data_IF_444852978948
#
_entry.id   IF_444852978948
#
_cell.length_a   1.000
_cell.length_b   1.000
_cell.length_c   1.000
_cell.angle_alpha   90.00
_cell.angle_beta   90.00
_cell.angle_gamma   90.00
#
_symmetry.space_group_name_H-M   'P 1'
#
loop_
_entity.id
_entity.type
_entity.pdbx_description
1 polymer ?
#
# COMPACT_ATOMS: atom_id res chain seq x y z
N UNK A 1 -19.72 7.14 -23.43
CA UNK A 1 -20.31 6.38 -22.46
C UNK A 1 -19.84 6.39 -21.59
N UNK A 2 -20.89 6.30 -20.63
CA UNK A 2 -21.09 6.85 -18.64
C UNK A 2 -19.88 6.39 -18.23
N UNK A 3 -19.06 5.54 -18.70
CA UNK A 3 -17.29 5.38 -18.21
C UNK A 3 -16.40 6.17 -18.71
N UNK A 4 -16.28 7.10 -19.72
CA UNK A 4 -15.28 7.32 -20.33
C UNK A 4 -15.56 8.79 -19.97
N UNK A 5 -16.12 9.90 -18.99
CA UNK A 5 -15.77 10.75 -18.07
C UNK A 5 -16.33 10.58 -16.75
N UNK A 6 -14.99 10.24 -16.08
CA UNK A 6 -14.70 10.12 -14.95
C UNK A 6 -15.11 11.66 -14.12
N UNK A 7 -15.27 11.32 -12.61
CA UNK A 7 -15.50 13.28 -12.29
C UNK A 7 -14.23 13.49 -11.31
N UNK A 8 -13.14 12.42 -11.29
CA UNK A 8 -12.11 12.40 -10.06
C UNK A 8 -10.94 12.45 -11.41
N UNK A 9 -9.79 13.08 -10.77
CA UNK A 9 -8.52 13.36 -10.80
C UNK A 9 -8.30 13.01 -12.29
N UNK A 10 -8.97 13.29 -13.73
CA UNK A 10 -8.84 13.53 -14.67
C UNK A 10 -8.60 11.87 -15.78
N UNK A 11 -9.21 10.99 -14.38
CA UNK A 11 -9.32 9.72 -14.93
C UNK A 11 -10.24 9.30 -15.83
N UNK A 12 -9.54 8.37 -17.02
CA UNK A 12 -10.54 8.15 -18.16
C UNK A 12 -11.34 6.46 -17.55
N UNK A 13 -12.29 6.35 -17.60
CA UNK A 13 -13.13 4.80 -17.58
C UNK A 13 -12.64 3.93 -18.86
N UNK A 14 -11.74 4.36 -20.26
CA UNK A 14 -11.51 3.32 -21.06
C UNK A 14 -10.48 2.44 -20.70
N UNK A 15 -11.01 1.40 -20.90
CA UNK A 15 -10.62 0.44 -20.35
C UNK A 15 -10.34 -0.84 -21.60
N UNK A 16 -9.92 -0.49 -22.05
CA UNK A 16 -9.83 -1.69 -23.59
C UNK A 16 -8.68 -2.11 -23.45
N UNK A 17 -7.92 -3.31 -23.10
CA UNK A 17 -9.06 -4.58 -23.71
C UNK A 17 -10.10 -5.39 -22.80
N UNK A 18 -9.97 -4.64 -21.33
CA UNK A 18 -10.53 -5.25 -20.76
C UNK A 18 -12.20 -4.86 -20.48
N UNK A 19 -12.88 -6.20 -19.62
CA UNK A 19 -14.40 -5.76 -19.44
C UNK A 19 -14.50 -5.15 -18.47
N UNK A 20 -15.54 -4.44 -18.44
CA UNK A 20 -15.89 -4.34 -16.77
C UNK A 20 -17.31 -5.36 -16.79
N UNK A 21 -16.79 -5.15 -15.17
CA UNK A 21 -17.87 -6.41 -14.46
C UNK A 21 -18.83 -4.89 -13.64
N UNK A 22 -20.01 -4.89 -14.07
CA UNK A 22 -21.19 -3.71 -13.62
C UNK A 22 -22.35 -4.12 -12.67
N UNK A 23 -22.61 -5.46 -12.25
CA UNK A 23 -22.86 -6.14 -11.13
C UNK A 23 -22.05 -6.97 -10.40
N UNK A 24 -22.54 -6.86 -9.13
CA UNK A 24 -22.32 -7.74 -8.04
C UNK A 24 -23.15 -8.43 -7.28
N UNK A 25 -22.55 -9.90 -7.12
CA UNK A 25 -23.78 -11.10 -6.47
C UNK A 25 -23.90 -10.46 -4.97
N UNK A 26 -24.96 -10.36 -4.47
CA UNK A 26 -25.29 -10.14 -2.96
C UNK A 26 -25.32 -11.61 -2.19
N UNK A 27 -24.83 -12.82 -3.02
CA UNK A 27 -24.67 -13.92 -2.28
C UNK A 27 -23.35 -14.23 -1.91
N UNK A 28 -22.94 -14.23 -0.79
CA UNK A 28 -21.04 -14.90 0.00
C UNK A 28 -21.02 -15.95 -0.76
N UNK A 29 -20.42 -16.45 -0.74
CA UNK A 29 -19.83 -17.78 -1.31
C UNK A 29 -18.02 -18.40 -0.22
N UNK A 30 -18.16 -19.36 0.20
CA UNK A 30 -16.55 -19.67 0.47
C UNK A 30 -15.87 -19.59 -0.77
N UNK A 31 -14.72 -19.22 -0.80
CA UNK A 31 -13.59 -19.63 -1.70
C UNK A 31 -12.44 -19.24 -1.41
N UNK A 32 -11.57 -20.26 -1.32
CA UNK A 32 -9.99 -20.33 -1.10
C UNK A 32 -9.16 -19.33 -2.22
N UNK A 33 -8.21 -18.84 -1.69
CA UNK A 33 -7.58 -18.19 -2.33
C UNK A 33 -5.94 -18.18 -1.75
N UNK A 34 -5.26 -18.33 -2.55
CA UNK A 34 -3.69 -18.33 -2.53
C UNK A 34 -3.44 -16.76 -1.74
N UNK A 35 -2.40 -17.44 -0.74
CA UNK A 35 -1.70 -16.49 -0.09
C UNK A 35 -0.37 -16.88 0.48
N UNK A 36 0.58 -15.82 0.46
CA UNK A 36 1.95 -15.37 0.75
C UNK A 36 1.91 -14.86 1.86
N UNK A 37 2.85 -15.68 2.90
CA UNK A 37 3.06 -14.96 3.71
C UNK A 37 4.67 -14.53 4.55
N UNK A 38 4.99 -13.51 4.73
CA UNK A 38 6.13 -13.02 5.00
C UNK A 38 6.26 -12.75 6.54
N UNK A 39 6.91 -13.58 7.35
CA UNK A 39 7.02 -13.94 9.02
C UNK A 39 8.54 -13.32 9.55
N UNK A 40 8.89 -12.61 9.97
CA UNK A 40 10.19 -12.33 11.16
C UNK A 40 9.79 -12.22 12.50
N UNK A 41 10.27 -12.46 13.62
CA UNK A 41 10.25 -12.06 14.99
C UNK A 41 8.94 -10.88 15.31
N UNK A 42 8.90 -10.01 14.03
CA UNK A 42 8.09 -8.28 15.15
C UNK A 42 7.28 -8.42 13.95
N UNK A 43 6.64 -9.31 12.86
CA UNK A 43 5.85 -8.84 11.84
C UNK A 43 5.49 -9.90 10.85
N UNK A 44 4.21 -10.40 10.36
CA UNK A 44 3.94 -11.25 9.88
C UNK A 44 2.31 -10.36 8.81
N UNK A 45 3.43 -10.70 7.54
CA UNK A 45 2.22 -10.13 6.30
C UNK A 45 2.13 -10.65 5.23
N UNK A 46 0.44 -10.90 4.97
CA UNK A 46 -0.31 -11.37 4.21
C UNK A 46 -0.25 -10.99 2.77
N UNK A 47 0.20 -11.57 1.43
CA UNK A 47 0.57 -11.16 0.09
C UNK A 47 -1.00 -12.02 -0.58
N UNK A 48 -1.62 -11.76 -1.31
CA UNK A 48 -2.74 -12.15 -2.29
C UNK A 48 -2.35 -12.03 -3.81
N UNK A 49 -1.82 -12.95 -4.23
CA UNK A 49 -1.36 -13.06 -5.82
C UNK A 49 -2.71 -12.83 -6.45
N UNK A 50 -3.75 -13.27 -6.13
CA UNK A 50 -4.99 -13.65 -6.81
C UNK A 50 -5.84 -12.72 -7.12
N UNK A 51 -5.40 -11.39 -6.14
CA UNK A 51 -6.01 -10.02 -5.98
C UNK A 51 -4.74 -9.05 -5.88
N UNK A 52 -4.64 -8.91 -7.28
CA UNK A 52 -3.77 -8.16 -7.88
C UNK A 52 -2.11 -7.90 -6.84
N UNK A 53 -1.91 -9.03 -6.12
CA UNK A 53 -0.94 -9.05 -5.00
C UNK A 53 -0.47 -8.20 -4.08
N UNK A 54 -2.05 -7.58 -3.81
CA UNK A 54 -1.92 -6.75 -2.67
C UNK A 54 -1.46 -7.57 -1.77
N UNK A 55 -0.81 -6.32 -0.23
CA UNK A 55 -0.72 -7.03 1.30
C UNK A 55 -2.35 -6.82 1.43
N UNK A 56 -3.22 -7.78 1.60
CA UNK A 56 -4.21 -8.00 2.48
C UNK A 56 -4.18 -7.82 3.80
N UNK A 57 -2.96 -8.23 4.83
CA UNK A 57 -2.62 -8.30 6.16
C UNK A 57 -1.56 -7.80 6.61
N UNK A 58 -1.23 -6.82 7.69
CA UNK A 58 0.08 -6.56 8.18
C UNK A 58 0.09 -6.64 9.94
N UNK A 59 0.61 -7.39 10.38
CA UNK A 59 0.13 -7.97 11.44
C UNK A 59 1.65 -7.56 12.47
N UNK A 60 1.19 -6.82 13.59
CA UNK A 60 2.24 -6.45 14.65
C UNK A 60 2.05 -7.44 15.63
N UNK A 61 3.42 -8.47 15.47
CA UNK A 61 3.41 -9.79 16.61
C UNK A 61 3.95 -9.34 18.07
N UNK A 62 4.38 -7.89 17.73
CA UNK A 62 4.73 -7.37 19.44
C UNK A 62 3.47 -6.81 19.88
N UNK A 63 2.68 -6.04 19.39
CA UNK A 63 1.90 -4.98 19.71
C UNK A 63 0.44 -5.96 19.92
N UNK A 64 0.02 -7.24 18.97
CA UNK A 64 -0.92 -7.70 18.47
C UNK A 64 -1.92 -7.51 18.24
N UNK A 65 -1.47 -6.53 17.14
CA UNK A 65 -2.41 -5.86 16.34
C UNK A 65 -2.04 -5.74 15.00
N UNK A 66 -3.37 -5.86 13.33
CA UNK A 66 -3.15 -5.17 12.58
C UNK A 66 -2.90 -3.95 12.26
N UNK A 67 -1.34 -3.73 12.08
CA UNK A 67 -1.02 -1.81 11.61
C UNK A 67 -1.96 -1.37 10.15
N UNK A 68 -2.31 -2.67 9.30
CA UNK A 68 -3.11 -1.93 8.39
C UNK A 68 -4.15 -2.71 8.10
N UNK A 69 -5.08 -1.75 8.11
CA UNK A 69 -6.61 -2.34 8.11
C UNK A 69 -7.33 -3.81 7.67
N UNK A 70 -7.42 -4.80 8.06
CA UNK A 70 -7.52 -6.03 7.54
C UNK A 70 -9.29 -5.98 7.35
N UNK A 71 -9.70 -6.30 6.32
CA UNK A 71 -11.07 -6.71 6.07
C UNK A 71 -11.10 -8.24 6.29
N UNK A 72 -11.76 -9.23 7.34
CA UNK A 72 -12.37 -10.25 7.20
C UNK A 72 -12.99 -11.10 6.64
N UNK A 73 -13.46 -10.58 4.98
CA UNK A 73 -14.19 -10.86 4.21
C UNK A 73 -13.66 -10.13 3.11
N UNK A 74 -13.42 -11.14 2.15
CA UNK A 74 -13.11 -10.40 0.48
C UNK A 74 -14.47 -9.92 -0.13
N UNK A 75 -15.03 -9.02 0.11
CA UNK A 75 -16.41 -8.27 -0.43
C UNK A 75 -16.11 -7.04 -1.39
N UNK A 76 -16.18 -7.39 -2.58
CA UNK A 76 -15.96 -6.44 -3.60
C UNK A 76 -17.42 -5.16 -3.74
N UNK A 77 -16.72 -4.23 -4.19
CA UNK A 77 -17.63 -3.09 -4.35
C UNK A 77 -17.37 -2.23 -5.91
N UNK A 78 -18.24 -1.62 -6.26
CA UNK A 78 -18.46 -1.13 -7.51
C UNK A 78 -17.14 0.05 -7.54
N UNK A 79 -16.30 0.23 -6.81
CA UNK A 79 -15.19 1.09 -6.67
C UNK A 79 -13.62 1.29 -7.89
N UNK A 80 -14.01 0.02 -8.24
CA UNK A 80 -12.55 -0.78 -9.16
C UNK A 80 -13.17 0.16 -10.60
N UNK A 81 -12.11 -0.20 -11.49
CA UNK A 81 -11.65 0.67 -12.42
C UNK A 81 -12.34 -0.11 -13.48
N UNK A 82 -12.46 -1.52 -13.43
CA UNK A 82 -13.08 -3.02 -14.23
C UNK A 82 -14.68 -3.12 -13.13
N UNK A 83 -14.71 -2.56 -12.56
CA UNK A 83 -15.96 -2.49 -11.22
C UNK A 83 -15.45 -3.30 -9.79
N UNK A 84 -14.86 -4.67 -9.88
CA UNK A 84 -14.68 -5.28 -8.90
C UNK A 84 -13.43 -4.73 -8.07
N UNK A 85 -13.65 -3.52 -6.43
CA UNK A 85 -12.63 -3.42 -5.76
C UNK A 85 -12.73 -3.57 -4.44
N UNK A 86 -11.70 -4.41 -3.39
CA UNK A 86 -11.87 -4.75 -2.12
C UNK A 86 -11.31 -3.74 -1.08
N UNK A 87 -11.73 -3.35 -0.24
CA UNK A 87 -11.31 -2.69 1.26
C UNK A 87 -10.08 -3.23 2.01
N UNK A 88 -9.84 -2.63 2.40
CA UNK A 88 -8.29 -3.36 3.26
C UNK A 88 -7.16 -3.29 2.55
N UNK A 89 -6.09 -4.11 3.77
CA UNK A 89 -4.63 -4.19 2.46
C UNK A 89 -3.96 -2.49 2.45
N UNK A 90 -3.07 -3.16 1.99
CA UNK A 90 -2.12 -1.93 0.74
C UNK A 90 -2.56 -2.30 -0.23
N UNK A 91 -3.32 -1.56 -1.64
CA UNK A 91 -3.47 -1.72 -3.13
C UNK A 91 -2.03 -0.80 -3.71
N UNK A 92 -1.51 -1.80 -4.49
CA UNK A 92 -0.28 -1.41 -4.75
C UNK A 92 -0.70 -0.52 -6.69
N UNK A 93 -1.20 0.26 -6.64
CA UNK A 93 -2.13 0.28 -7.72
C UNK A 93 -1.10 1.15 -9.31
N UNK A 94 -0.96 0.92 -10.79
CA UNK A 94 -0.62 1.02 -11.57
C UNK A 94 -1.28 0.72 -12.94
N UNK A 95 -0.87 1.15 -14.17
CA UNK A 95 -0.92 2.57 -14.47
C UNK A 95 -1.62 3.31 -14.07
N UNK A 96 -2.62 3.09 -13.60
CA UNK A 96 -3.63 4.11 -13.04
C UNK A 96 -4.58 3.74 -11.84
N UNK A 97 -5.43 4.56 -11.28
CA UNK A 97 -6.13 4.87 -10.04
C UNK A 97 -7.90 4.46 -10.15
N UNK A 98 -8.31 3.22 -9.41
CA UNK A 98 -7.45 2.18 -9.30
C UNK A 98 -6.98 1.41 -10.00
N UNK A 99 -5.82 0.77 -9.96
CA UNK A 99 -5.28 -0.42 -11.00
C UNK A 99 -6.27 -1.39 -11.75
N UNK A 100 -6.35 -0.95 -13.17
CA UNK A 100 -7.98 -1.87 -13.91
C UNK A 100 -7.43 -3.67 -12.97
N UNK A 101 -6.72 -4.52 -12.92
CA UNK A 101 -6.22 -5.71 -12.52
C UNK A 101 -6.34 -6.10 -10.72
N UNK A 102 -6.94 -5.23 -9.89
CA UNK A 102 -6.98 -5.16 -8.90
C UNK A 102 -7.58 -6.10 -8.26
N UNK A 103 -8.50 -6.43 -8.59
CA UNK A 103 -9.22 -8.00 -8.37
C UNK A 103 -8.93 -9.32 -9.40
N UNK A 104 -7.72 -9.41 -9.96
CA UNK A 104 -7.37 -10.53 -11.17
C UNK A 104 -5.80 -10.98 -10.59
N UNK A 105 -5.62 -12.13 -11.10
CA UNK A 105 -4.27 -12.76 -10.67
C UNK A 105 -3.39 -12.06 -11.07
N UNK A 106 -2.11 -11.96 -10.20
CA UNK A 106 -0.52 -11.55 -11.10
C UNK A 106 0.47 -12.72 -10.44
N UNK A 107 1.17 -12.69 -11.10
CA UNK A 107 2.63 -14.08 -10.99
C UNK A 107 3.40 -13.51 -9.74
N UNK A 108 3.63 -14.56 -9.05
CA UNK A 108 4.45 -14.42 -8.25
C UNK A 108 5.67 -14.75 -7.96
N UNK A 109 6.80 -14.71 -7.46
CA UNK A 109 8.34 -15.06 -7.21
C UNK A 109 9.01 -15.07 -6.09
N UNK A 110 9.75 -15.51 -5.64
CA UNK A 110 10.39 -15.80 -4.19
C UNK A 110 11.56 -16.03 -4.35
N UNK A 111 12.38 -14.74 -3.77
CA UNK A 111 13.98 -14.68 -3.90
C UNK A 111 14.74 -14.94 -2.55
N UNK A 112 15.31 -15.36 -1.86
CA UNK A 112 16.24 -15.78 -0.75
C UNK A 112 16.86 -14.82 -0.83
N UNK A 113 17.46 -13.61 -0.07
CA UNK A 113 19.14 -12.86 0.36
C UNK A 113 19.95 -13.86 0.88
N UNK A 114 21.35 -13.54 0.62
CA UNK A 114 22.02 -13.99 1.85
C UNK A 114 22.08 -13.50 3.37
N UNK A 115 21.41 -12.09 3.23
CA UNK A 115 21.42 -11.62 4.45
C UNK A 115 20.43 -12.06 5.17
N UNK A 116 19.59 -13.13 4.95
CA UNK A 116 18.65 -13.78 5.01
C UNK A 116 17.40 -12.89 5.14
N UNK A 117 17.49 -11.78 4.62
CA UNK A 117 15.65 -10.99 3.80
C UNK A 117 15.36 -12.38 2.56
N UNK A 118 14.02 -11.99 2.95
CA UNK A 118 13.43 -12.73 1.90
C UNK A 118 12.34 -11.39 0.96
N UNK A 119 11.88 -11.87 -0.04
CA UNK A 119 11.67 -10.72 -0.65
C UNK A 119 10.29 -11.82 -1.81
N UNK A 120 8.92 -11.17 -1.35
CA UNK A 120 7.98 -11.54 -2.62
C UNK A 120 7.86 -10.80 -3.61
N UNK A 121 8.09 -10.98 -4.96
CA UNK A 121 7.95 -10.13 -5.85
C UNK A 121 6.44 -10.66 -6.39
N UNK A 122 5.67 -10.04 -6.71
CA UNK A 122 4.46 -9.95 -7.57
C UNK A 122 4.95 -9.23 -8.87
N UNK A 123 4.31 -9.33 -10.07
CA UNK A 123 4.20 -9.04 -11.35
C UNK A 123 3.33 -8.93 -12.60
N UNK A 124 2.83 -8.64 -13.17
CA UNK A 124 2.21 -8.72 -14.47
C UNK A 124 1.83 -7.48 -15.42
N UNK A 125 1.94 -7.59 -16.53
CA UNK A 125 1.96 -7.32 -18.31
C UNK A 125 0.57 -6.37 -18.27
N UNK A 126 0.36 -5.37 -18.21
CA UNK A 126 -0.48 -4.68 -18.40
C UNK A 126 -0.88 -4.23 -20.18
N UNK A 127 -2.04 -4.36 -20.47
CA UNK A 127 -2.35 -4.47 -21.83
C UNK A 127 -2.44 -3.11 -22.39
N UNK A 128 -3.55 -2.36 -21.50
CA UNK A 128 -3.55 -1.14 -21.99
C UNK A 128 -2.75 -0.06 -22.14
N UNK A 129 -1.53 -0.36 -21.07
CA UNK A 129 -0.53 0.52 -21.80
C UNK A 129 0.75 -0.20 -22.35
N UNK A 130 0.53 -1.43 -22.51
CA UNK A 130 1.50 -2.63 -22.97
C UNK A 130 3.00 -2.71 -21.80
N UNK A 131 2.84 -2.30 -20.74
CA UNK A 131 3.62 -1.65 -19.34
C UNK A 131 3.99 -3.24 -18.57
N UNK A 132 4.80 -3.01 -18.08
CA UNK A 132 5.07 -4.33 -17.41
C UNK A 132 5.43 -3.85 -15.79
N UNK A 133 5.22 -4.58 -15.05
CA UNK A 133 5.37 -3.73 -13.51
C UNK A 133 5.57 -4.68 -12.73
N UNK A 134 6.59 -4.91 -11.48
CA UNK A 134 7.24 -6.04 -10.54
C UNK A 134 7.35 -5.02 -9.49
N UNK A 135 6.60 -5.55 -8.47
CA UNK A 135 6.76 -5.15 -6.62
C UNK A 135 7.34 -6.53 -6.00
N UNK A 136 8.36 -5.77 -5.49
CA UNK A 136 9.07 -6.93 -4.25
C UNK A 136 8.06 -6.39 -3.24
N UNK A 137 8.20 -7.40 -1.93
CA UNK A 137 7.69 -7.14 -0.58
C UNK A 137 9.23 -7.56 -0.03
N UNK A 138 10.00 -7.06 0.27
CA UNK A 138 11.14 -7.58 1.26
C UNK A 138 11.05 -7.88 2.47
N UNK A 139 10.90 -8.75 3.40
CA UNK A 139 10.73 -8.54 4.85
C UNK A 139 12.46 -8.84 4.93
N UNK A 140 13.38 -8.29 6.69
CA UNK A 140 14.51 -8.43 6.55
C UNK A 140 14.26 -9.09 7.97
N UNK A 141 15.51 -9.88 8.52
CA UNK A 141 15.16 -10.71 9.63
C UNK A 141 14.98 -9.85 11.02
N UNK A 142 15.71 -8.75 10.96
CA UNK A 142 16.17 -7.64 11.82
C UNK A 142 14.95 -6.66 12.14
N UNK A 143 13.88 -6.89 11.58
CA UNK A 143 13.51 -5.19 11.49
C UNK A 143 11.69 -5.54 11.21
N UNK A 144 11.09 -4.79 11.84
CA UNK A 144 10.10 -4.26 11.78
C UNK A 144 9.40 -3.77 10.77
N UNK A 145 9.64 -3.76 9.70
CA UNK A 145 9.14 -3.10 8.60
C UNK A 145 9.23 -4.21 7.12
N UNK A 146 8.33 -3.93 6.34
CA UNK A 146 8.22 -3.97 4.95
C UNK A 146 8.69 -3.16 4.17
N UNK A 147 9.91 -3.65 3.77
CA UNK A 147 10.56 -2.75 2.12
C UNK A 147 9.81 -2.77 0.85
N UNK A 148 9.22 -1.94 0.36
CA UNK A 148 8.61 -1.96 -1.36
C UNK A 148 9.65 -1.30 -2.40
N UNK A 149 9.35 -2.29 -3.08
CA UNK A 149 10.41 -1.59 -4.52
C UNK A 149 10.03 -2.08 -5.55
N UNK A 150 9.60 -1.13 -6.11
CA UNK A 150 8.84 -1.71 -7.78
C UNK A 150 9.39 -0.97 -9.08
N UNK A 151 9.31 -1.80 -10.05
CA UNK A 151 9.91 -1.97 -10.87
C UNK A 151 9.21 -1.57 -12.30
N UNK A 152 8.87 -0.66 -13.27
CA UNK A 152 8.03 -0.26 -14.17
C UNK A 152 8.94 -0.39 -15.57
N UNK A 153 8.92 -1.01 -16.36
CA UNK A 153 9.59 -1.20 -18.19
C UNK A 153 8.65 -1.14 -18.70
N UNK A 154 8.88 -0.29 -20.19
CA UNK A 154 8.42 0.02 -21.02
C UNK A 154 8.94 -0.57 -22.11
N UNK A 155 8.61 -1.67 -22.72
CA UNK A 155 9.19 -2.56 -23.86
C UNK A 155 8.75 -1.62 -25.03
N UNK A 156 7.86 -0.66 -25.60
CA UNK A 156 7.31 -0.20 -26.56
C UNK A 156 8.51 1.05 -27.21
N UNK A 157 8.30 1.04 -28.13
CA UNK A 157 8.82 2.21 -29.28
C UNK A 157 8.90 3.47 -28.63
N UNK A 158 7.68 3.64 -27.95
CA UNK A 158 7.47 5.28 -27.54
C UNK A 158 7.19 5.53 -26.02
N UNK A 159 7.46 6.28 -25.45
CA UNK A 159 6.91 6.27 -23.98
C UNK A 159 5.55 6.44 -23.93
N UNK A 160 5.73 6.12 -22.32
CA UNK A 160 3.78 5.58 -21.98
C UNK A 160 4.10 6.52 -20.42
N UNK A 161 2.93 6.68 -20.52
CA UNK A 161 2.21 7.95 -19.10
C UNK A 161 1.81 6.18 -17.91
N UNK A 162 2.32 6.48 -16.81
CA UNK A 162 2.00 5.44 -16.00
C UNK A 162 1.55 6.72 -14.36
N UNK A 163 0.83 6.10 -13.71
CA UNK A 163 0.60 6.27 -12.17
C UNK A 163 1.28 5.48 -11.25
N UNK A 164 1.77 5.58 -10.57
CA UNK A 164 2.05 4.30 -9.49
C UNK A 164 1.53 5.21 -7.87
N UNK A 165 1.43 4.44 -7.40
CA UNK A 165 0.98 4.91 -5.27
C UNK A 165 0.65 3.38 -4.60
N UNK A 166 0.90 3.41 -3.20
CA UNK A 166 0.59 2.16 -2.61
C UNK A 166 -0.67 3.09 -2.03
N UNK A 167 -1.65 2.35 -1.50
CA UNK A 167 -2.82 2.90 -0.82
C UNK A 167 -3.03 1.62 0.25
N UNK A 168 -2.58 1.98 1.24
CA UNK A 168 -2.66 2.02 2.13
C UNK A 168 -4.08 1.77 3.44
N UNK A 169 -4.64 1.27 3.53
CA UNK A 169 -6.04 1.29 4.31
C UNK A 169 -5.51 1.56 5.91
N UNK A 170 -5.47 1.91 6.67
CA UNK A 170 -5.58 1.96 8.32
C UNK A 170 -6.72 2.28 8.86
N UNK A 171 -7.68 1.76 10.15
CA UNK A 171 -7.81 1.84 10.70
C UNK A 171 -8.60 3.09 11.26
N UNK A 172 -9.39 4.02 10.72
CA UNK A 172 -9.59 5.20 11.61
C UNK A 172 -10.74 4.99 12.67
N UNK A 173 -10.96 6.73 13.56
CA UNK A 173 -11.47 6.59 14.57
C UNK A 173 -11.20 7.57 15.66
N UNK A 174 -12.32 8.04 16.83
CA UNK A 174 -11.66 9.28 17.28
C UNK A 174 -9.94 8.88 18.12
N UNK A 175 -8.96 9.79 18.22
CA UNK A 175 -7.59 10.04 18.48
C UNK A 175 -6.29 9.29 17.02
N UNK A 176 -7.36 8.84 16.22
CA UNK A 176 -6.29 8.56 14.97
C UNK A 176 -5.43 10.11 14.57
N UNK A 177 -4.69 10.12 13.87
CA UNK A 177 -3.87 11.39 14.17
C UNK A 177 -2.85 11.02 12.64
N UNK A 178 -3.10 11.84 11.67
CA UNK A 178 -2.17 11.98 10.52
C UNK A 178 -1.36 12.93 10.70
N UNK A 179 0.19 12.11 10.73
CA UNK A 179 1.20 13.06 10.60
C UNK A 179 2.08 13.25 9.31
N UNK A 180 2.74 14.58 8.92
CA UNK A 180 2.64 14.90 7.62
C UNK A 180 4.48 15.16 7.59
N UNK A 181 4.87 15.58 6.91
CA UNK A 181 6.01 16.66 6.81
C UNK A 181 6.13 17.65 6.67
N UNK A 182 6.85 18.40 7.60
CA UNK A 182 6.70 19.74 8.04
C UNK A 182 7.07 20.73 6.91
N UNK A 183 7.07 20.19 5.40
CA UNK A 183 7.28 20.82 4.41
C UNK A 183 5.42 21.13 3.70
N UNK A 184 4.70 20.16 4.16
CA UNK A 184 3.52 20.36 3.64
C UNK A 184 2.92 21.17 4.21
N UNK A 185 1.78 22.18 3.89
CA UNK A 185 1.66 22.81 3.82
C UNK A 185 0.04 23.21 3.79
N UNK A 186 -0.33 22.47 2.59
CA UNK A 186 -1.83 22.28 2.17
C UNK A 186 -2.23 20.77 1.56
N UNK A 187 -3.56 21.11 1.88
CA UNK A 187 -4.18 19.56 1.58
C UNK A 187 -5.10 19.69 0.49
N UNK A 188 -5.15 19.15 -0.31
CA UNK A 188 -6.43 19.39 -1.59
C UNK A 188 -6.94 17.88 -1.38
N UNK A 189 -8.83 18.58 -1.70
CA UNK A 189 -9.58 17.65 -1.91
C UNK A 189 -9.64 16.71 -2.91
N UNK A 190 -10.20 15.48 -3.15
CA UNK A 190 -9.97 14.14 -4.07
C UNK A 190 -10.27 14.70 -5.55
N UNK A 191 -11.32 15.85 -5.72
CA UNK A 191 -11.38 16.34 -6.66
C UNK A 191 -10.42 17.19 -7.20
N UNK A 192 -9.42 17.79 -6.48
CA UNK A 192 -8.99 19.19 -6.95
C UNK A 192 -9.79 20.38 -7.01
N UNK A 193 -10.76 20.60 -6.15
CA UNK A 193 -11.95 21.86 -6.43
C UNK A 193 -11.30 22.76 -4.70
N UNK A 194 -10.89 22.20 -4.25
CA UNK A 194 -10.39 23.22 -2.93
C UNK A 194 -9.74 22.74 -2.28
N UNK A 195 -8.86 23.43 -2.04
CA UNK A 195 -7.26 23.50 -0.90
C UNK A 195 -7.63 23.83 0.48
N UNK A 196 -7.01 23.26 1.37
CA UNK A 196 -7.17 24.18 3.28
C UNK A 196 -5.92 23.65 3.15
N UNK A 197 -5.47 24.42 4.51
CA UNK A 197 -4.28 24.74 4.99
C UNK A 197 -3.84 23.65 5.81
N UNK A 198 -2.79 23.09 5.95
CA UNK A 198 -2.29 21.87 6.59
C UNK A 198 -0.93 22.53 7.69
N UNK A 199 -0.98 22.27 8.97
CA UNK A 199 -1.55 21.57 9.49
C UNK A 199 -2.99 21.86 10.14
N UNK A 200 -3.18 22.90 10.30
CA UNK A 200 -4.58 23.00 10.61
C UNK A 200 -5.48 23.88 9.52
N UNK A 201 -6.34 22.80 9.36
CA UNK A 201 -7.55 23.55 8.14
C UNK A 201 -8.36 24.79 8.72
N UNK A 202 -7.99 26.02 8.22
CA UNK A 202 -8.39 27.16 8.00
C UNK A 202 -9.37 27.23 6.48
N UNK A 203 -10.25 27.81 6.41
CA UNK A 203 -11.27 28.29 4.95
C UNK A 203 -12.43 27.88 5.18
N UNK A 204 -12.84 28.20 3.84
CA UNK A 204 -14.47 27.09 3.37
C UNK A 204 -14.37 26.17 2.41
N UNK A 205 -14.79 25.05 3.30
CA UNK A 205 -15.10 23.76 2.11
C UNK A 205 -16.92 23.24 2.03
N UNK A 206 -16.51 22.87 0.47
CA UNK A 206 -17.39 22.84 0.29
C UNK A 206 -18.92 21.69 0.58
N UNK A 207 -18.42 21.07 1.55
CA UNK A 207 -19.25 19.68 1.28
C UNK A 207 -19.43 19.62 3.09
N UNK A 208 -21.08 19.98 2.65
CA UNK A 208 -21.56 19.70 4.15
C UNK A 208 -22.13 17.87 4.27
N UNK A 209 -21.89 17.29 5.30
CA UNK A 209 -21.76 15.77 5.60
C UNK A 209 -22.91 14.69 5.05
N UNK A 210 -22.54 13.62 4.71
CA UNK A 210 -22.92 12.52 4.63
C UNK A 210 -23.13 11.69 6.21
N UNK A 211 -23.59 10.42 6.46
CA UNK A 211 -22.92 9.35 7.26
C UNK A 211 -22.75 8.44 6.72
N UNK A 212 -21.76 8.40 6.31
CA UNK A 212 -21.24 7.04 5.95
C UNK A 212 -19.60 7.32 6.76
N UNK A 213 -18.77 6.35 7.32
CA UNK A 213 -17.46 6.40 8.51
C UNK A 213 -16.83 5.94 7.15
N UNK A 214 -16.51 6.91 6.34
CA UNK A 214 -15.05 6.96 5.35
C UNK A 214 -14.56 8.78 5.59
N UNK A 215 -14.09 8.95 7.30
CA UNK A 215 -13.35 10.16 7.67
C UNK A 215 -12.04 9.72 7.36
N UNK A 216 -11.63 10.74 6.16
CA UNK A 216 -10.61 11.47 5.88
C UNK A 216 -10.16 12.78 6.81
N UNK A 217 -9.80 12.07 7.96
CA UNK A 217 -10.17 12.94 9.28
C UNK A 217 -8.95 14.55 9.66
N UNK A 218 -9.77 15.05 10.48
CA UNK A 218 -9.60 16.46 10.73
C UNK A 218 -8.29 16.16 11.72
N UNK A 219 -6.66 17.25 11.30
CA UNK A 219 -6.02 17.07 11.93
C UNK A 219 -5.49 17.85 13.68
N UNK A 220 -5.12 17.65 14.75
CA UNK A 220 -4.18 18.05 15.21
C UNK A 220 -3.33 17.34 15.53
N UNK A 221 -2.34 18.23 15.99
CA UNK A 221 -0.70 18.19 16.28
C UNK A 221 -0.09 16.96 17.35
N UNK A 222 0.31 16.65 17.06
CA UNK A 222 1.96 16.56 18.24
C UNK A 222 2.88 16.29 17.34
N UNK A 223 4.61 16.68 18.13
CA UNK A 223 5.17 16.54 17.62
C UNK A 223 6.53 15.35 17.43
N UNK A 224 6.49 14.47 16.18
CA UNK A 224 7.04 13.49 16.30
C UNK A 224 8.08 13.39 15.19
N UNK A 225 9.49 13.68 14.82
CA UNK A 225 10.20 12.99 13.66
C UNK A 225 10.04 11.62 13.53
N UNK A 226 9.81 11.10 12.10
CA UNK A 226 10.52 9.96 11.50
C UNK A 226 10.73 10.43 9.73
N UNK A 227 11.54 9.52 9.67
CA UNK A 227 12.48 9.26 8.47
C UNK A 227 11.82 8.74 7.58
N UNK A 228 10.77 8.97 6.64
CA UNK A 228 10.22 8.33 5.41
C UNK A 228 9.23 9.05 4.53
N UNK A 229 9.72 9.72 3.61
CA UNK A 229 9.12 10.74 2.53
C UNK A 229 8.95 10.15 1.04
N UNK A 230 7.54 10.20 1.06
CA UNK A 230 6.69 9.39 -0.65
C UNK A 230 6.98 11.48 -1.32
N UNK A 231 7.75 11.12 -2.10
CA UNK A 231 7.23 12.64 -3.40
C UNK A 231 6.62 11.80 -4.33
N UNK A 232 5.31 12.31 -4.88
CA UNK A 232 4.65 11.79 -5.87
C UNK A 232 5.76 12.62 -7.49
N UNK A 233 6.17 11.74 -7.87
CA UNK A 233 6.77 11.79 -9.18
C UNK A 233 5.76 11.30 -10.10
N UNK A 234 5.22 12.08 -11.11
CA UNK A 234 4.90 12.01 -12.51
C UNK A 234 6.30 12.21 -13.16
N UNK A 235 6.72 10.76 -13.80
CA UNK A 235 7.99 10.84 -14.58
C UNK A 235 7.75 10.83 -16.13
N UNK A 236 8.09 11.60 -17.11
CA UNK A 236 7.87 11.13 -18.45
C UNK A 236 9.53 10.28 -18.58
N UNK A 237 9.45 9.15 -19.09
CA UNK A 237 11.20 8.61 -19.22
C UNK A 237 11.41 8.73 -20.84
N UNK A 238 12.76 8.64 -20.45
CA UNK A 238 13.39 8.09 -21.90
C UNK A 238 14.41 6.73 -21.54
N UNK A 239 13.94 6.84 -20.04
CA UNK A 239 14.86 5.24 -20.01
C UNK A 239 14.19 3.80 -19.70
N UNK A 240 14.38 2.69 -20.27
CA UNK A 240 13.53 1.84 -20.61
C UNK A 240 12.52 1.38 -19.10
N UNK A 241 13.48 1.14 -18.12
CA UNK A 241 12.80 0.88 -16.90
C UNK A 241 12.72 2.29 -15.58
N UNK A 242 12.07 2.08 -14.53
CA UNK A 242 12.28 3.06 -13.19
C UNK A 242 12.14 1.62 -12.20
N UNK A 243 13.04 2.57 -11.04
CA UNK A 243 12.88 2.14 -9.80
C UNK A 243 12.14 2.85 -8.74
N UNK A 244 11.00 2.36 -7.83
CA UNK A 244 10.42 3.24 -7.20
C UNK A 244 10.80 2.36 -5.74
N UNK A 245 10.97 3.14 -4.64
CA UNK A 245 11.14 2.49 -3.27
C UNK A 245 10.09 3.15 -2.33
N UNK A 246 9.81 2.37 -0.81
CA UNK A 246 9.15 2.59 -0.45
C UNK A 246 8.89 1.69 1.03
N UNK A 247 9.23 2.30 2.31
CA UNK A 247 9.22 1.59 3.85
C UNK A 247 7.44 1.68 4.48
N UNK A 248 7.35 0.52 4.97
CA UNK A 248 6.29 0.88 5.96
C UNK A 248 6.66 0.00 6.87
N UNK A 249 6.56 0.78 7.67
CA UNK A 249 6.85 0.22 9.57
C UNK A 249 5.55 0.91 10.55
N UNK A 250 5.62 0.33 11.48
CA UNK A 250 4.61 0.10 12.38
C UNK A 250 6.13 1.32 13.81
N UNK A 251 5.61 2.65 14.20
CA UNK A 251 6.41 3.02 15.19
C UNK A 251 6.12 1.96 16.91
N UNK A 252 7.71 1.12 17.05
CA UNK A 252 8.06 1.28 18.23
C UNK A 252 8.25 2.24 18.98
N UNK A 253 7.57 2.49 20.25
CA UNK A 253 7.83 3.51 20.77
C UNK A 253 9.34 3.48 21.23
N UNK A 254 10.16 4.79 20.63
CA UNK A 254 11.68 4.37 21.03
C UNK A 254 12.29 3.94 22.31
N UNK A 255 12.48 3.24 22.74
CA UNK A 255 13.20 2.79 24.23
C UNK A 255 14.17 3.14 23.92
N UNK A 256 14.91 4.12 23.92
CA UNK A 256 15.95 5.03 24.67
C UNK A 256 16.80 3.62 25.32
N UNK A 257 17.69 3.17 24.65
CA UNK A 257 18.56 2.19 25.31
C UNK A 257 19.79 3.12 25.88
N UNK A 258 19.42 3.50 27.43
CA UNK A 258 20.35 3.71 27.89
C UNK A 258 21.11 3.14 28.37
N UNK A 259 22.88 3.32 27.33
CA UNK A 259 23.73 2.58 27.77
C UNK A 259 23.79 2.05 29.15
N UNK A 260 23.32 0.60 30.07
CA UNK A 260 23.85 0.28 30.88
C UNK A 260 25.30 -0.19 31.10
N UNK A 261 26.16 0.47 31.83
CA UNK A 261 27.90 0.05 31.76
C UNK A 261 27.66 -1.44 32.21
N UNK A 262 28.20 -2.27 31.63
CA UNK A 262 28.59 -3.86 31.62
C UNK A 262 29.02 -4.09 32.79
N UNK A 263 28.57 -4.92 33.66
CA UNK A 263 29.44 -5.36 34.59
C UNK A 263 29.08 -6.76 35.01
N UNK A 264 30.12 -7.72 34.32
CA UNK A 264 29.57 -9.37 35.07
C UNK A 264 28.99 -10.36 34.39
N UNK A 265 29.26 -11.24 33.87
CA UNK A 265 29.09 -13.04 34.22
C UNK A 265 27.65 -13.38 33.16
N UNK A 266 27.57 -13.95 32.45
CA UNK A 266 27.23 -15.15 32.25
C UNK A 266 25.76 -15.88 31.92
N UNK A 267 25.44 -15.61 30.82
CA UNK A 267 24.61 -17.23 30.66
C UNK A 267 24.33 -17.37 28.82
N UNK A 268 24.60 -18.45 28.80
CA UNK A 268 24.07 -19.56 27.50
C UNK A 268 22.60 -19.07 27.55
N UNK A 269 22.07 -18.33 26.24
CA UNK A 269 20.76 -17.95 25.61
C UNK A 269 20.99 -18.41 24.27
N UNK A 270 19.90 -20.07 24.15
CA UNK A 270 19.67 -20.96 23.20
C UNK A 270 19.28 -19.87 22.21
N UNK A 271 20.72 -19.52 21.06
CA UNK A 271 20.13 -19.02 19.55
C UNK A 271 19.24 -19.93 18.97
N UNK A 272 18.02 -20.13 19.01
CA UNK A 272 17.00 -20.77 17.78
C UNK A 272 17.27 -19.56 16.77
N UNK A 273 17.67 -20.51 15.60
CA UNK A 273 17.88 -19.81 14.06
C UNK A 273 17.05 -18.76 14.32
N UNK A 274 17.49 -17.59 13.75
CA UNK A 274 17.08 -16.80 13.17
C UNK A 274 16.78 -16.81 12.11
N UNK A 275 15.46 -16.70 11.14
CA UNK A 275 15.17 -16.91 9.54
C UNK A 275 13.63 -16.06 9.36
N UNK A 276 13.81 -15.89 8.46
CA UNK A 276 12.41 -15.63 7.46
C UNK A 276 11.57 -16.69 7.40
N UNK A 277 10.46 -16.81 7.71
CA UNK A 277 9.65 -18.02 7.03
C UNK A 277 8.76 -17.35 5.73
N UNK A 278 8.64 -18.42 5.02
CA UNK A 278 8.03 -17.97 3.59
C UNK A 278 6.66 -18.96 3.44
#
# INVERSE_FOLDING_TARGET
MFLENRVYQGSSGAVYPYGVTDTLSEQKTLKSWQAVWLENDYIKVMILPELGGRVHRAWDKVKQRDFVYHNEVIKPCAGGLLGPWISGGIEFNWPQHHRPTTFMPVDFTLEAHEDGAQTVWVGETEPMHGLQVMTGFTLRPDRAALEIASRVYNGNATPRHFLWWANPAVKGGEGHQSVFPPDVTAVFDHGKRAVSAFPIATGTYYKWTTPLEWTFLAIKMCPFQPHIWLKNHSTILLARGVTMKMVVCYTLPTTILRQVKSSGAGDTVNLARRGIRV
#
